data_IF_710675294072
#
_entry.id   IF_710675294072
#
_cell.length_a   1.000
_cell.length_b   1.000
_cell.length_c   1.000
_cell.angle_alpha   90.00
_cell.angle_beta   90.00
_cell.angle_gamma   90.00
#
_symmetry.space_group_name_H-M   'P 1'
#
loop_
_entity.id
_entity.type
_entity.pdbx_description
1 polymer ?
#
# COMPACT_ATOMS: atom_id res chain seq x y z
N UNK A 1 -8.80 -33.51 20.34
CA UNK A 1 -7.89 -33.70 19.48
C UNK A 1 -7.03 -33.08 18.99
N UNK A 2 -6.47 -34.36 17.98
CA UNK A 2 -5.51 -33.39 17.79
C UNK A 2 -5.28 -33.07 16.60
N UNK A 3 -4.54 -31.78 15.89
CA UNK A 3 -4.03 -31.25 14.36
C UNK A 3 -3.88 -32.28 13.65
N UNK A 4 -4.79 -32.62 12.23
CA UNK A 4 -4.13 -32.73 10.86
C UNK A 4 -3.17 -31.74 10.53
N UNK A 5 -2.04 -32.31 9.83
CA UNK A 5 -0.99 -31.63 9.76
C UNK A 5 -1.30 -31.70 8.08
N UNK A 6 -1.40 -30.68 7.43
CA UNK A 6 -1.59 -30.54 6.02
C UNK A 6 0.06 -30.31 5.67
N UNK A 7 0.51 -31.32 5.42
CA UNK A 7 1.76 -31.58 4.95
C UNK A 7 1.48 -32.29 4.09
N UNK A 8 0.97 -31.23 2.69
CA UNK A 8 1.29 -32.29 1.21
C UNK A 8 0.76 -30.82 0.28
N UNK A 9 1.25 -29.83 0.08
CA UNK A 9 1.17 -29.11 -1.46
C UNK A 9 2.10 -28.26 -1.96
N UNK A 10 3.60 -28.97 -1.76
CA UNK A 10 4.79 -28.57 -2.41
C UNK A 10 5.05 -29.03 -3.48
N UNK A 11 4.52 -30.25 -4.44
CA UNK A 11 4.74 -30.05 -5.32
C UNK A 11 3.67 -30.06 -6.51
N UNK A 12 3.96 -28.70 -6.68
CA UNK A 12 3.73 -28.31 -8.14
C UNK A 12 4.80 -27.86 -9.24
N UNK A 13 5.14 -29.00 -10.07
CA UNK A 13 6.47 -28.44 -10.69
C UNK A 13 6.57 -27.53 -11.51
N UNK A 14 7.61 -26.20 -11.18
CA UNK A 14 7.57 -24.96 -11.75
C UNK A 14 7.18 -23.99 -10.48
N UNK A 15 6.89 -23.41 -9.45
CA UNK A 15 6.84 -23.11 -8.39
C UNK A 15 8.55 -22.96 -7.76
N UNK A 16 9.29 -21.68 -8.11
CA UNK A 16 10.30 -21.44 -7.08
C UNK A 16 10.04 -20.76 -5.66
N UNK A 17 10.45 -21.55 -4.66
CA UNK A 17 10.63 -21.56 -3.37
C UNK A 17 10.39 -20.09 -2.85
N UNK A 18 9.69 -19.72 -1.68
CA UNK A 18 9.78 -17.87 -1.55
C UNK A 18 11.16 -17.69 -1.16
N UNK A 19 11.31 -16.46 -1.61
CA UNK A 19 12.92 -15.86 -0.93
C UNK A 19 13.14 -16.32 0.42
N UNK A 20 14.41 -16.23 0.87
CA UNK A 20 15.01 -16.13 1.98
C UNK A 20 13.94 -14.43 2.98
N UNK A 21 13.15 -14.47 3.89
CA UNK A 21 13.30 -13.41 4.53
C UNK A 21 14.57 -12.80 4.99
N UNK A 22 14.63 -11.70 4.30
CA UNK A 22 16.39 -11.65 4.72
C UNK A 22 15.99 -10.38 6.25
N UNK A 23 16.93 -10.64 6.92
CA UNK A 23 16.95 -9.99 8.41
C UNK A 23 17.10 -8.40 7.94
N UNK A 24 16.33 -8.07 7.68
CA UNK A 24 16.84 -6.15 7.75
C UNK A 24 16.16 -5.72 9.19
N UNK A 25 17.35 -4.37 9.79
CA UNK A 25 17.01 -4.02 10.44
C UNK A 25 15.41 -3.41 10.87
N UNK A 26 15.38 -3.24 12.16
CA UNK A 26 14.17 -2.71 13.38
C UNK A 26 13.92 -1.18 12.76
N UNK A 27 13.83 -0.36 11.36
CA UNK A 27 13.41 0.79 10.80
C UNK A 27 12.23 0.52 10.22
N UNK A 28 11.05 1.50 10.76
CA UNK A 28 9.30 1.28 10.39
C UNK A 28 9.43 2.05 8.83
N UNK A 29 9.66 1.04 7.80
CA UNK A 29 9.78 1.02 6.78
C UNK A 29 8.41 0.24 6.21
N UNK A 30 8.18 0.13 5.23
CA UNK A 30 7.58 -0.18 3.79
C UNK A 30 8.26 -1.23 3.25
N UNK A 31 7.54 -2.31 3.20
CA UNK A 31 8.40 -3.43 2.31
C UNK A 31 7.49 -3.78 1.21
N UNK A 32 7.74 -4.37 -0.17
CA UNK A 32 6.84 -5.05 -1.39
C UNK A 32 7.27 -5.83 -1.18
N UNK A 33 6.46 -7.06 -1.45
CA UNK A 33 6.39 -8.75 -1.75
C UNK A 33 5.82 -8.78 -2.99
N UNK A 34 6.59 -8.73 -4.15
CA UNK A 34 6.20 -9.04 -5.42
C UNK A 34 6.01 -10.46 -5.59
N UNK A 35 5.10 -11.40 -6.46
CA UNK A 35 5.01 -11.99 -6.82
C UNK A 35 5.64 -11.88 -8.44
N UNK A 36 7.04 -12.98 -8.34
CA UNK A 36 7.67 -12.54 -9.74
C UNK A 36 6.72 -13.56 -11.18
N UNK A 37 5.61 -12.63 -11.45
CA UNK A 37 5.03 -13.19 -13.02
C UNK A 37 5.50 -12.99 -14.21
N UNK A 38 6.81 -11.99 -14.25
CA UNK A 38 6.92 -11.39 -15.35
C UNK A 38 8.29 -11.19 -15.50
N UNK A 39 9.19 -12.32 -15.55
CA UNK A 39 10.09 -12.32 -16.32
C UNK A 39 10.60 -12.96 -17.83
N UNK A 40 9.72 -12.58 -18.76
CA UNK A 40 10.15 -13.30 -20.01
C UNK A 40 9.11 -12.71 -21.05
N UNK A 41 9.91 -11.46 -21.72
CA UNK A 41 9.59 -10.45 -23.09
C UNK A 41 10.21 -9.27 -23.35
N UNK A 42 10.81 -9.26 -24.27
CA UNK A 42 11.66 -7.97 -24.99
C UNK A 42 11.53 -6.86 -24.48
N UNK A 43 13.23 -6.34 -24.07
CA UNK A 43 13.80 -5.05 -23.85
C UNK A 43 13.14 -4.23 -24.07
N UNK A 44 12.78 -3.51 -25.04
CA UNK A 44 12.67 -2.01 -25.62
C UNK A 44 11.00 -1.64 -24.88
N UNK A 45 9.83 -2.21 -25.37
CA UNK A 45 8.66 -1.55 -24.93
C UNK A 45 8.09 -2.35 -23.75
N UNK A 46 8.14 -3.29 -23.32
CA UNK A 46 8.35 -4.00 -22.06
C UNK A 46 9.16 -3.38 -21.17
N UNK A 47 10.03 -2.50 -21.26
CA UNK A 47 11.56 -2.01 -20.83
C UNK A 47 10.44 -0.93 -19.85
N UNK A 48 10.01 -0.01 -20.80
CA UNK A 48 9.69 1.35 -20.59
C UNK A 48 8.04 1.20 -19.91
N UNK A 49 7.57 -0.22 -20.23
CA UNK A 49 6.09 -0.63 -19.61
C UNK A 49 6.79 -0.60 -18.11
N UNK A 50 7.50 -1.24 -17.89
CA UNK A 50 8.12 -1.71 -16.30
C UNK A 50 8.36 -0.86 -15.64
N UNK A 51 9.11 -0.18 -16.47
CA UNK A 51 9.54 1.30 -15.87
C UNK A 51 8.17 2.36 -14.93
N UNK A 52 7.47 2.08 -15.92
CA UNK A 52 6.10 3.12 -15.65
C UNK A 52 5.12 1.98 -14.37
N UNK A 53 5.40 1.27 -14.16
CA UNK A 53 4.76 0.54 -13.00
C UNK A 53 5.42 0.29 -12.05
N UNK A 54 7.10 0.42 -11.95
CA UNK A 54 7.78 0.70 -10.65
C UNK A 54 7.77 1.88 -10.25
N UNK A 55 7.17 3.04 -11.39
CA UNK A 55 7.26 4.07 -10.49
C UNK A 55 6.13 4.67 -9.69
N UNK A 56 5.06 3.95 -10.20
CA UNK A 56 3.54 3.71 -9.37
C UNK A 56 3.81 3.36 -8.09
N UNK A 57 4.27 1.77 -8.89
CA UNK A 57 4.75 1.77 -6.90
C UNK A 57 5.14 2.39 -6.23
N UNK A 58 6.50 2.97 -6.37
CA UNK A 58 7.29 3.45 -5.70
C UNK A 58 6.89 4.90 -5.39
N UNK A 59 6.19 5.60 -6.00
CA UNK A 59 5.24 6.53 -5.42
C UNK A 59 3.81 6.31 -4.58
N UNK A 60 3.44 5.09 -4.44
CA UNK A 60 2.68 4.42 -3.68
C UNK A 60 3.33 4.37 -2.66
N UNK A 61 4.14 3.53 -1.83
CA UNK A 61 5.06 3.74 -1.29
C UNK A 61 5.65 5.23 -0.61
N UNK A 62 5.88 6.00 -1.24
CA UNK A 62 6.43 7.19 -0.63
C UNK A 62 4.55 7.93 -0.10
N UNK A 63 3.51 7.68 -0.60
CA UNK A 63 2.22 7.98 -0.26
C UNK A 63 1.85 7.40 1.35
N UNK A 64 2.27 5.89 1.36
CA UNK A 64 1.78 5.25 2.64
C UNK A 64 3.05 5.32 3.67
N UNK A 65 4.47 5.89 3.62
CA UNK A 65 5.41 6.38 4.21
C UNK A 65 4.81 7.45 4.94
N UNK A 66 4.54 8.55 4.01
CA UNK A 66 3.58 9.71 4.53
C UNK A 66 2.58 9.50 5.77
N UNK A 67 1.52 8.73 5.33
CA UNK A 67 0.57 8.50 6.16
C UNK A 67 1.28 7.50 7.66
N UNK A 68 2.40 6.89 6.96
CA UNK A 68 2.55 5.79 8.00
C UNK A 68 3.24 7.39 9.34
N UNK A 69 4.22 7.83 9.16
CA UNK A 69 4.88 9.03 9.86
C UNK A 69 3.83 9.88 10.11
N UNK A 70 2.62 10.14 10.18
CA UNK A 70 2.13 11.46 10.42
C UNK A 70 2.26 13.13 9.18
N UNK A 71 2.70 12.53 8.45
CA UNK A 71 3.40 13.79 7.73
C UNK A 71 2.82 14.17 6.63
N UNK A 72 1.66 14.89 7.74
CA UNK A 72 0.82 15.74 6.04
C UNK A 72 1.05 16.41 5.13
N UNK A 73 2.04 16.98 5.22
CA UNK A 73 2.70 18.09 4.18
C UNK A 73 2.85 17.08 2.99
N UNK A 74 4.36 15.77 2.83
CA UNK A 74 4.63 14.86 2.15
C UNK A 74 3.04 14.52 2.14
N UNK A 75 2.21 13.90 2.51
CA UNK A 75 0.76 13.66 1.66
C UNK A 75 0.20 14.28 0.93
N UNK A 76 -0.30 15.56 1.33
CA UNK A 76 -0.91 16.78 0.21
C UNK A 76 0.21 17.09 -0.71
N UNK A 77 0.90 16.72 -0.89
CA UNK A 77 1.85 16.80 -1.95
C UNK A 77 1.92 15.47 -3.30
N UNK A 78 1.58 14.86 -2.57
CA UNK A 78 0.98 13.41 -3.62
C UNK A 78 -0.17 13.48 -3.91
N UNK A 79 -1.42 13.99 -2.90
CA UNK A 79 -2.21 13.57 -3.30
C UNK A 79 -3.05 14.90 -4.10
N UNK A 80 -4.25 14.69 -5.00
CA UNK A 80 -4.68 16.07 -5.61
C UNK A 80 -5.26 16.51 -4.86
N UNK A 81 -5.61 17.92 -5.01
CA UNK A 81 -6.60 18.47 -3.76
C UNK A 81 -7.56 18.41 -4.15
N UNK A 82 -8.72 17.63 -4.91
CA UNK A 82 -9.80 17.22 -5.37
C UNK A 82 -9.66 16.06 -5.15
N UNK A 83 -9.12 15.18 -4.25
CA UNK A 83 -9.11 13.74 -4.05
C UNK A 83 -10.58 13.26 -3.35
N UNK A 84 -10.38 12.05 -4.25
CA UNK A 84 -11.94 11.59 -4.17
C UNK A 84 -11.54 10.18 -3.13
N UNK A 85 -12.23 9.78 -2.33
CA UNK A 85 -12.01 8.41 -1.24
C UNK A 85 -13.13 7.90 -1.04
N UNK A 86 -12.95 6.10 -0.95
CA UNK A 86 -14.35 5.50 -0.42
C UNK A 86 -13.38 5.00 1.03
N UNK A 87 -13.43 4.82 2.10
CA UNK A 87 -12.70 4.00 3.14
C UNK A 87 -13.75 3.77 4.06
N UNK A 88 -13.31 2.69 4.99
CA UNK A 88 -14.44 2.52 6.18
C UNK A 88 -14.80 3.85 6.91
N UNK A 89 -13.57 4.74 7.20
CA UNK A 89 -13.66 5.84 7.82
C UNK A 89 -15.18 7.14 7.36
N UNK A 90 -15.13 6.83 5.62
CA UNK A 90 -15.98 7.42 5.42
C UNK A 90 -17.78 7.13 5.47
N UNK A 91 -17.66 5.80 6.72
CA UNK A 91 -19.04 5.03 6.52
C UNK A 91 -20.21 4.80 5.33
N UNK A 92 -19.38 4.86 4.08
CA UNK A 92 -19.97 4.27 2.15
C UNK A 92 -20.22 5.40 2.02
N UNK A 93 -19.80 7.35 2.50
CA UNK A 93 -19.82 7.85 1.89
C UNK A 93 -18.59 8.41 1.12
N UNK A 94 -18.72 8.33 -0.45
CA UNK A 94 -17.82 9.20 -1.53
C UNK A 94 -17.63 10.27 -0.36
N UNK A 95 -16.37 10.53 0.03
CA UNK A 95 -15.55 11.90 0.25
C UNK A 95 -14.20 12.79 -0.82
N UNK A 96 -14.70 14.01 -1.07
CA UNK A 96 -13.59 14.77 -1.71
C UNK A 96 -12.92 15.85 -0.68
N UNK A 97 -11.81 15.78 -1.77
CA UNK A 97 -10.55 16.81 -0.94
C UNK A 97 -10.36 16.49 0.61
N UNK A 98 -9.14 17.10 0.86
CA UNK A 98 -7.75 16.64 1.90
C UNK A 98 -8.65 17.26 3.17
N UNK A 99 -9.39 17.90 3.52
CA UNK A 99 -10.00 18.15 5.19
C UNK A 99 -10.14 17.01 5.76
N UNK A 100 -11.03 16.02 5.39
CA UNK A 100 -11.45 15.16 6.13
C UNK A 100 -10.30 13.85 6.78
N UNK A 101 -9.02 13.72 5.70
CA UNK A 101 -8.34 13.06 5.55
C UNK A 101 -7.05 13.81 6.65
N UNK A 102 -6.77 14.89 6.51
CA UNK A 102 -6.26 15.89 7.50
C UNK A 102 -6.55 16.23 9.11
N UNK A 103 -8.18 15.66 9.61
CA UNK A 103 -8.20 15.32 10.67
C UNK A 103 -7.56 14.08 11.42
N UNK A 104 -6.93 12.81 10.28
CA UNK A 104 -7.02 11.99 11.03
C UNK A 104 -5.11 12.18 11.36
N UNK A 105 -4.77 13.27 10.27
CA UNK A 105 -3.27 13.43 10.39
C UNK A 105 -2.87 13.89 12.26
N UNK A 106 -3.61 14.96 12.21
CA UNK A 106 -3.72 15.87 13.36
C UNK A 106 -3.79 15.02 14.33
N UNK A 107 -5.22 14.59 14.24
CA UNK A 107 -5.64 14.07 15.70
C UNK A 107 -4.99 12.43 16.10
N UNK A 108 -4.86 11.70 15.22
CA UNK A 108 -4.55 10.20 15.48
C UNK A 108 -2.97 10.03 14.70
N UNK A 109 -2.38 9.99 13.61
CA UNK A 109 -1.27 9.34 12.95
C UNK A 109 -0.14 10.34 13.43
N UNK A 110 -0.08 11.70 13.31
CA UNK A 110 0.79 12.59 14.00
C UNK A 110 1.46 12.41 15.00
N UNK A 111 0.38 11.55 15.79
CA UNK A 111 0.45 11.41 17.75
C UNK A 111 0.60 10.19 17.94
N UNK A 112 1.29 9.13 16.83
CA UNK A 112 1.61 8.06 17.66
C UNK A 112 2.89 7.73 17.23
N UNK A 113 3.39 7.70 18.43
CA UNK A 113 5.24 7.09 19.13
C UNK A 113 5.58 5.87 18.85
N UNK A 114 4.60 4.70 18.37
CA UNK A 114 4.42 3.55 18.42
C UNK A 114 5.08 3.32 17.14
N UNK A 115 6.11 1.58 17.02
CA UNK A 115 6.32 1.24 15.54
C UNK A 115 5.26 0.75 14.75
N UNK A 116 5.05 1.75 13.63
CA UNK A 116 4.48 0.88 12.73
C UNK A 116 5.32 -0.06 11.35
N UNK A 117 4.65 -0.97 10.97
CA UNK A 117 5.51 -1.56 9.92
C UNK A 117 4.27 -1.98 8.77
N UNK A 118 4.74 -1.49 7.78
CA UNK A 118 3.85 -1.38 6.73
C UNK A 118 3.96 -3.15 5.37
N UNK A 119 3.05 -3.92 4.81
CA UNK A 119 3.65 -4.59 3.73
C UNK A 119 2.76 -4.39 2.69
N UNK A 120 3.38 -4.00 1.43
CA UNK A 120 2.57 -3.99 0.25
C UNK A 120 2.36 -5.68 -0.45
N UNK A 121 1.67 -6.06 -0.26
CA UNK A 121 1.57 -7.46 -0.78
C UNK A 121 0.45 -7.43 -2.24
N UNK A 122 1.69 -8.37 -3.54
CA UNK A 122 1.04 -8.52 -4.25
C UNK A 122 0.54 -7.11 -5.71
N UNK A 123 1.16 -6.24 -5.32
CA UNK A 123 0.64 -5.20 -6.43
C UNK A 123 0.37 -4.98 -7.44
N UNK A 124 -0.78 -5.33 -8.20
CA UNK A 124 -1.14 -5.16 -9.48
C UNK A 124 -1.33 -3.83 -10.09
N UNK A 125 -0.31 -3.07 -10.97
CA UNK A 125 -0.86 -1.87 -11.44
C UNK A 125 -1.47 -2.08 -13.01
N UNK A 126 -1.90 -1.47 -13.41
CA UNK A 126 -2.48 -1.15 -14.91
C UNK A 126 -2.19 0.00 -14.93
N UNK A 127 -0.98 0.49 -16.28
CA UNK A 127 -0.95 1.74 -16.89
C UNK A 127 -2.07 1.93 -17.89
N UNK A 128 -2.65 3.06 -17.89
CA UNK A 128 -3.68 3.44 -18.23
C UNK A 128 -3.13 5.03 -19.83
N UNK A 129 -2.76 4.74 -20.85
CA UNK A 129 -1.86 5.78 -21.82
C UNK A 129 -1.05 5.89 -21.25
N UNK A 130 -0.67 7.24 -21.05
CA UNK A 130 0.42 8.17 -20.97
C UNK A 130 0.43 8.75 -19.65
N UNK A 131 -0.21 9.61 -18.86
CA UNK A 131 -0.66 10.30 -17.82
C UNK A 131 -1.63 9.60 -16.84
N UNK A 132 -1.84 7.93 -16.73
CA UNK A 132 -2.94 7.48 -15.86
C UNK A 132 -2.63 6.03 -15.84
N UNK A 133 -2.43 6.07 -14.64
CA UNK A 133 -2.35 4.67 -14.03
C UNK A 133 -3.57 3.96 -12.80
N UNK A 134 -3.54 2.70 -12.30
CA UNK A 134 -4.61 2.38 -11.38
C UNK A 134 -3.36 1.12 -11.00
N UNK A 135 -3.43 1.05 -9.69
CA UNK A 135 -2.65 0.25 -8.36
C UNK A 135 -3.55 -0.48 -7.46
N UNK A 136 -3.31 -1.85 -7.38
CA UNK A 136 -5.04 -2.42 -6.37
C UNK A 136 -3.55 -3.11 -5.90
N UNK A 137 -3.45 -3.45 -4.26
CA UNK A 137 -2.54 -4.52 -3.37
C UNK A 137 -3.26 -4.56 -2.36
N UNK A 138 -2.68 -5.18 -1.48
CA UNK A 138 -3.12 -5.43 -0.22
C UNK A 138 -2.25 -5.25 0.99
N UNK A 139 -2.85 -4.30 1.85
CA UNK A 139 -1.95 -3.57 3.25
C UNK A 139 -1.60 -4.21 3.98
N UNK A 140 -0.66 -4.98 4.21
CA UNK A 140 -0.67 -5.52 5.98
C UNK A 140 -0.01 -4.37 6.69
N UNK A 141 -0.91 -3.86 7.92
CA UNK A 141 0.02 -3.35 8.71
C UNK A 141 0.46 -3.98 10.00
N UNK A 142 1.46 -3.88 10.90
CA UNK A 142 1.88 -4.92 11.66
C UNK A 142 2.25 -3.29 12.88
N UNK A 143 1.49 -3.85 14.18
CA UNK A 143 1.34 -2.48 15.18
C UNK A 143 1.38 -2.78 16.55
N UNK A 144 1.86 -2.12 17.22
CA UNK A 144 1.73 -2.21 18.99
C UNK A 144 0.34 -1.19 19.38
N UNK A 145 -0.23 -2.33 20.02
CA UNK A 145 -2.02 -1.92 20.68
C UNK A 145 -1.51 -0.98 21.92
N UNK A 146 -2.66 -0.29 22.46
CA UNK A 146 -3.07 0.16 23.59
C UNK A 146 -1.82 -0.49 24.24
N UNK A 147 -2.09 -1.86 24.53
CA UNK A 147 -1.78 -3.01 25.79
C UNK A 147 -0.35 -3.12 25.61
N UNK A 148 0.53 -2.65 24.48
CA UNK A 148 1.84 -3.57 24.50
C UNK A 148 1.53 -4.51 23.28
N UNK A 149 0.72 -4.93 23.01
CA UNK A 149 0.94 -6.07 21.95
C UNK A 149 0.93 -6.21 20.58
N UNK A 150 1.49 -7.06 19.84
CA UNK A 150 1.81 -7.02 18.17
C UNK A 150 0.79 -7.04 17.84
N UNK A 151 0.23 -7.01 16.77
CA UNK A 151 -1.19 -6.57 16.09
C UNK A 151 -0.88 -6.71 14.77
N UNK A 152 -1.53 -7.47 14.00
CA UNK A 152 -2.06 -7.15 12.33
C UNK A 152 -3.11 -6.71 11.80
N UNK A 153 -3.11 -5.97 11.24
CA UNK A 153 -4.31 -5.80 10.50
C UNK A 153 -3.67 -5.63 8.82
N UNK A 154 -5.26 -6.03 7.78
CA UNK A 154 -5.19 -5.96 6.34
C UNK A 154 -6.47 -5.12 5.80
N UNK A 155 -5.40 -4.31 4.55
CA UNK A 155 -6.65 -3.93 4.10
C UNK A 155 -6.73 -4.32 2.37
N UNK A 156 -7.59 -3.68 1.73
CA UNK A 156 -7.58 -4.00 -0.18
C UNK A 156 -7.67 -2.65 0.11
N UNK A 157 -6.63 -2.21 -1.00
CA UNK A 157 -6.43 -0.76 -1.28
C UNK A 157 -6.43 -0.49 -3.10
N UNK A 158 -7.60 0.31 -3.63
CA UNK A 158 -6.97 0.56 -4.86
C UNK A 158 -7.06 2.38 -4.83
N UNK A 159 -5.58 2.57 -6.16
CA UNK A 159 -5.43 4.34 -5.78
C UNK A 159 -5.35 4.34 -7.36
N UNK A 160 -5.64 5.38 -7.85
CA UNK A 160 -5.86 6.13 -9.17
C UNK A 160 -4.72 7.23 -8.98
N UNK A 161 -4.17 7.27 -10.20
CA UNK A 161 -2.94 8.05 -10.69
C UNK A 161 -3.01 9.04 -11.45
N UNK A 162 -2.95 10.24 -11.73
CA UNK A 162 -2.96 10.56 -12.96
C UNK A 162 -1.69 11.85 -13.00
N UNK A 163 -1.01 11.55 -13.68
CA UNK A 163 0.21 12.52 -14.22
C UNK A 163 -0.28 14.24 -14.95
N UNK A 164 0.44 15.00 -13.82
CA UNK A 164 0.57 16.73 -14.18
C UNK A 164 1.35 17.46 -14.52
N UNK A 165 1.98 17.51 -15.20
CA UNK A 165 3.58 18.64 -15.21
C UNK A 165 4.32 17.80 -14.95
N UNK A 166 4.45 16.70 -15.31
CA UNK A 166 5.55 15.43 -15.07
C UNK A 166 5.51 14.58 -13.44
N UNK A 167 4.21 14.46 -12.61
CA UNK A 167 4.25 14.44 -11.26
C UNK A 167 3.44 13.39 -10.91
N UNK A 168 3.28 12.38 -10.61
CA UNK A 168 2.07 11.36 -10.37
C UNK A 168 1.34 12.22 -8.78
N UNK A 169 0.12 12.05 -9.21
CA UNK A 169 -0.88 12.29 -7.92
C UNK A 169 -1.77 11.68 -7.94
N UNK A 170 -2.45 11.01 -6.65
CA UNK A 170 -3.15 10.50 -5.98
C UNK A 170 -5.10 11.30 -6.59
N UNK A 171 -5.82 10.84 -7.61
CA UNK A 171 -6.78 11.29 -7.57
C UNK A 171 -8.06 10.75 -7.12
N UNK A 172 -8.11 9.27 -6.83
CA UNK A 172 -8.78 8.48 -6.41
C UNK A 172 -8.38 7.31 -5.20
N UNK A 173 -9.02 7.26 -4.35
CA UNK A 173 -8.60 6.04 -3.48
C UNK A 173 -9.64 5.17 -2.76
N UNK A 174 -9.56 3.28 -2.75
CA UNK A 174 -10.64 3.07 -2.24
C UNK A 174 -9.82 2.26 -0.84
N UNK A 175 -10.30 1.81 -0.15
CA UNK A 175 -9.95 0.89 1.10
C UNK A 175 -10.99 -0.03 1.41
N UNK A 176 -11.05 -0.95 1.19
CA UNK A 176 -11.73 -2.10 2.00
C UNK A 176 -11.42 -3.05 3.31
N UNK A 177 -11.94 -3.44 4.14
CA UNK A 177 -11.53 -4.39 5.13
C UNK A 177 -10.59 -3.20 6.48
N UNK A 178 -10.29 -3.53 7.17
CA UNK A 178 -9.49 -2.21 8.34
C UNK A 178 -9.88 -0.93 8.08
N UNK A 179 -10.00 -0.33 8.92
CA UNK A 179 -9.82 0.99 9.13
C UNK A 179 -8.61 1.11 9.44
N UNK A 180 -7.78 2.46 8.97
CA UNK A 180 -6.16 2.92 8.96
C UNK A 180 -6.07 2.70 10.09
N UNK A 181 -6.77 3.29 11.07
CA UNK A 181 -6.34 3.00 12.60
C UNK A 181 -7.57 2.24 13.24
N UNK A 182 -6.67 0.65 13.76
CA UNK A 182 -7.66 -0.13 14.62
C UNK A 182 -8.00 1.03 15.44
N UNK A 183 -9.47 1.63 15.81
CA UNK A 183 -10.15 1.74 16.95
C UNK A 183 -9.56 1.30 18.19
N UNK A 184 -8.26 2.07 19.17
CA UNK A 184 -7.90 1.90 20.16
C UNK A 184 -8.95 1.11 21.17
#
# INVERSE_FOLDING_TARGET
LPAVSLTGMDDIPGLLPPPPVGRHQAGGGVEILLEKRLLGQGLGMAGQWLARKQEIIKTTEQLIEAVNNGDFEAYAKICDPGLTSFEPEALGNLVEGMDFHRFYFENLLAKNSKPIHTTILNPHVHVIGEDAACIAYIRLTQYIDGQGRPRTSQSEETRVWHRRDGKWQNVHFHCSGAPVAPLQ
#
